data_IF_114402569090
#
_entry.id   IF_114402569090
#
_cell.length_a   1.000
_cell.length_b   1.000
_cell.length_c   1.000
_cell.angle_alpha   90.00
_cell.angle_beta   90.00
_cell.angle_gamma   90.00
#
_symmetry.space_group_name_H-M   'P 1'
#
loop_
_entity.id
_entity.type
_entity.pdbx_description
1 polymer ?
#
# COMPACT_ATOMS: atom_id res chain seq x y z
N UNK A 1 9.51 10.42 11.94
CA UNK A 1 10.20 9.55 10.39
C UNK A 1 11.28 10.36 10.28
N UNK A 2 12.38 9.81 9.85
CA UNK A 2 13.60 10.86 9.72
C UNK A 2 13.40 11.14 8.38
N UNK A 3 13.13 12.61 8.12
CA UNK A 3 12.77 12.86 6.64
C UNK A 3 13.88 12.62 5.72
N UNK A 4 15.17 12.39 6.00
CA UNK A 4 16.43 11.96 5.03
C UNK A 4 16.37 10.30 4.71
N UNK A 5 15.15 9.87 4.85
CA UNK A 5 15.31 8.43 4.55
C UNK A 5 14.28 8.21 3.43
N UNK A 6 13.42 9.73 3.47
CA UNK A 6 12.08 9.40 2.00
C UNK A 6 12.62 9.77 0.95
N UNK A 7 12.70 9.08 0.06
CA UNK A 7 12.71 9.35 -1.47
C UNK A 7 12.04 9.76 -1.72
N UNK A 8 10.43 9.39 -2.05
CA UNK A 8 9.62 10.09 -2.57
C UNK A 8 8.61 10.63 -1.76
N UNK A 9 7.61 11.83 -1.33
CA UNK A 9 6.81 12.21 -0.94
C UNK A 9 5.50 12.71 -1.89
N UNK A 10 4.41 12.01 -2.07
CA UNK A 10 3.24 12.64 -2.46
C UNK A 10 2.13 12.76 -2.15
N UNK A 11 1.48 13.79 -1.92
CA UNK A 11 -0.24 14.03 -1.65
C UNK A 11 -1.05 13.30 -2.50
N UNK A 12 -1.68 12.48 -2.21
CA UNK A 12 -2.95 11.52 -3.07
C UNK A 12 -4.10 12.95 -3.12
N UNK A 13 -4.26 12.81 -4.50
CA UNK A 13 -6.18 13.36 -4.67
C UNK A 13 -7.04 12.89 -4.30
N UNK A 14 -8.18 13.25 -3.81
CA UNK A 14 -9.23 12.48 -3.45
C UNK A 14 -9.55 11.70 -4.06
N UNK A 15 -9.32 11.68 -5.82
CA UNK A 15 -9.83 10.88 -6.49
C UNK A 15 -9.11 9.59 -6.39
N UNK A 16 -7.13 9.57 -6.50
CA UNK A 16 -6.65 8.73 -5.86
C UNK A 16 -6.80 8.07 -4.46
N UNK A 17 -7.10 8.71 -3.39
CA UNK A 17 -7.41 8.61 -2.61
C UNK A 17 -9.48 7.66 -2.45
N UNK A 18 -9.44 7.87 -3.07
CA UNK A 18 -11.07 6.80 -3.12
C UNK A 18 -10.71 5.67 -4.42
N UNK A 19 -9.67 5.86 -4.96
CA UNK A 19 -9.29 4.17 -5.58
C UNK A 19 -8.88 3.75 -4.69
N UNK A 20 -7.75 3.96 -3.61
CA UNK A 20 -7.04 3.29 -3.06
C UNK A 20 -8.07 2.64 -1.93
N UNK A 21 -8.96 3.49 -1.34
CA UNK A 21 -9.79 3.11 -0.57
C UNK A 21 -11.26 1.79 -1.06
N UNK A 22 -10.63 1.89 -2.04
CA UNK A 22 -11.91 1.01 -2.73
C UNK A 22 -11.43 -0.05 -3.24
N UNK A 23 -9.64 -0.18 -3.43
CA UNK A 23 -9.21 -2.15 -3.22
C UNK A 23 -9.26 -2.23 -2.00
N UNK A 24 -9.61 -1.61 -0.97
CA UNK A 24 -9.72 -2.16 0.78
C UNK A 24 -11.39 -2.81 0.83
N UNK A 25 -12.28 -2.38 0.51
CA UNK A 25 -13.69 -2.29 0.89
C UNK A 25 -14.37 -3.54 -0.34
N UNK A 26 -13.63 -3.62 -1.65
CA UNK A 26 -14.20 -4.13 -2.84
C UNK A 26 -13.34 -5.97 -2.28
N UNK A 27 -14.47 -6.77 -2.32
CA UNK A 27 -14.03 -8.13 -1.67
C UNK A 27 -13.51 -8.22 -3.23
N UNK A 28 -12.41 -9.02 -2.98
CA UNK A 28 -11.45 -9.82 -4.00
C UNK A 28 -11.19 -11.02 -3.34
N UNK A 29 -11.91 -11.75 -4.07
CA UNK A 29 -11.59 -13.40 -4.07
C UNK A 29 -10.64 -13.94 -4.86
N UNK A 30 -9.78 -14.54 -4.37
CA UNK A 30 -8.50 -14.71 -5.53
C UNK A 30 -8.97 -15.41 -6.01
N UNK A 31 -8.56 -15.20 -7.92
CA UNK A 31 -9.36 -15.92 -8.57
C UNK A 31 -9.09 -17.61 -8.40
N UNK A 32 -7.78 -18.32 -8.23
CA UNK A 32 -7.46 -19.85 -7.43
C UNK A 32 -7.75 -20.07 -6.11
N UNK A 33 -8.09 -18.99 -5.32
CA UNK A 33 -8.11 -19.59 -3.66
C UNK A 33 -6.33 -19.36 -3.37
N UNK A 34 -5.73 -19.29 -3.95
CA UNK A 34 -4.20 -18.76 -3.57
C UNK A 34 -4.13 -17.37 -2.94
N UNK A 35 -3.05 -17.75 -1.86
CA UNK A 35 -2.90 -16.58 -1.03
C UNK A 35 -0.96 -16.51 -1.97
N UNK A 36 -0.11 -15.26 -1.86
CA UNK A 36 0.93 -14.98 -1.93
C UNK A 36 1.94 -15.82 -1.14
N UNK A 37 2.72 -16.35 -1.34
CA UNK A 37 4.07 -16.97 -0.05
C UNK A 37 4.60 -15.90 -0.18
N UNK A 38 4.36 -15.47 1.30
CA UNK A 38 4.79 -14.34 1.79
C UNK A 38 6.47 -14.63 2.49
N UNK A 39 7.48 -13.59 1.67
CA UNK A 39 8.62 -13.84 2.32
C UNK A 39 8.67 -14.02 4.13
N UNK A 40 9.97 -14.38 4.76
CA UNK A 40 10.45 -14.11 6.16
C UNK A 40 10.71 -12.99 6.37
N UNK A 41 11.48 -12.37 5.52
CA UNK A 41 11.56 -10.78 5.55
C UNK A 41 10.27 -9.86 5.12
N UNK A 42 10.70 -8.45 6.21
CA UNK A 42 9.76 -7.49 5.98
C UNK A 42 10.49 -6.42 6.12
N UNK A 43 10.75 -5.96 5.11
CA UNK A 43 11.37 -4.48 3.97
C UNK A 43 10.48 -3.83 3.31
N UNK A 44 9.27 -2.63 4.32
CA UNK A 44 8.48 -1.90 3.80
C UNK A 44 9.64 -0.54 2.71
N UNK A 45 9.45 -0.77 1.65
CA UNK A 45 9.70 0.46 0.62
C UNK A 45 8.89 1.14 0.47
N UNK A 46 7.84 1.29 0.83
CA UNK A 46 6.76 2.13 0.31
C UNK A 46 5.15 2.13 1.81
N UNK A 47 4.86 3.61 1.80
CA UNK A 47 4.38 3.85 3.10
C UNK A 47 3.01 4.71 2.82
N UNK A 48 2.09 4.47 2.84
CA UNK A 48 0.83 5.82 3.35
C UNK A 48 0.85 6.46 4.64
N UNK A 49 0.43 7.42 4.97
CA UNK A 49 0.80 8.40 6.19
C UNK A 49 -0.90 8.78 6.02
N UNK A 50 -1.87 8.40 6.60
CA UNK A 50 -3.28 9.02 6.95
C UNK A 50 -3.47 10.54 7.83
N UNK A 51 -3.70 11.82 7.78
CA UNK A 51 -3.59 13.36 8.56
C UNK A 51 -5.08 13.38 8.69
N UNK A 52 -5.30 13.52 9.67
CA UNK A 52 -6.56 14.63 10.44
C UNK A 52 -6.93 15.83 9.67
N UNK A 53 -7.71 16.91 9.71
CA UNK A 53 -7.79 17.94 9.51
C UNK A 53 -6.93 19.14 10.56
N UNK A 54 -6.75 18.52 11.37
CA UNK A 54 -5.25 18.97 11.97
C UNK A 54 -3.61 18.74 11.79
N UNK A 55 -3.80 17.95 10.34
CA UNK A 55 -2.21 17.66 9.83
C UNK A 55 -1.45 16.26 11.31
N UNK A 56 -2.20 15.97 11.95
CA UNK A 56 -2.36 15.03 13.03
C UNK A 56 -2.24 13.47 11.85
N UNK A 57 -0.72 12.44 12.52
CA UNK A 57 -1.02 11.61 11.77
C UNK A 57 -1.83 10.99 12.38
N UNK A 58 -2.60 10.14 12.08
CA UNK A 58 -3.77 9.10 12.99
C UNK A 58 -4.10 7.39 12.26
N UNK A 59 -3.26 7.16 11.21
CA UNK A 59 -3.27 6.02 10.46
C UNK A 59 -2.28 5.76 9.32
N UNK A 60 -1.68 4.37 9.63
CA UNK A 60 -0.42 4.22 8.28
C UNK A 60 -0.72 3.18 7.44
N UNK A 61 -0.35 2.72 6.85
CA UNK A 61 -0.15 1.44 5.83
C UNK A 61 1.26 1.44 5.01
N UNK A 62 1.87 0.25 5.38
CA UNK A 62 2.86 0.17 4.94
C UNK A 62 3.27 -1.09 3.69
N UNK A 63 3.51 -1.11 2.47
CA UNK A 63 4.14 -2.02 1.94
C UNK A 63 5.23 -2.49 1.00
N UNK A 64 5.53 -4.09 1.50
CA UNK A 64 6.69 -4.52 0.98
C UNK A 64 5.77 -5.49 -0.51
N UNK A 65 6.25 -4.48 -1.61
CA UNK A 65 5.62 -5.72 -2.27
C UNK A 65 6.58 -7.07 -2.75
N UNK A 66 7.81 -7.06 -2.51
CA UNK A 66 8.72 -8.03 -3.14
C UNK A 66 8.41 -9.08 -1.63
N UNK A 67 8.20 -8.86 -0.88
CA UNK A 67 7.65 -9.18 0.79
C UNK A 67 6.46 -10.18 0.42
N UNK A 68 5.50 -9.45 0.05
CA UNK A 68 4.06 -9.63 -0.36
C UNK A 68 3.25 -9.46 0.70
N UNK A 69 3.44 -8.95 1.35
CA UNK A 69 2.87 -8.59 3.32
C UNK A 69 2.85 -7.08 3.00
N UNK A 70 1.77 -6.16 4.02
CA UNK A 70 1.86 -5.17 4.48
C UNK A 70 0.82 -5.19 5.76
N UNK A 71 1.24 -3.91 6.14
CA UNK A 71 0.87 -3.85 7.58
C UNK A 71 0.19 -2.63 8.27
N UNK A 72 -0.61 -2.26 8.60
CA UNK A 72 -1.53 -1.02 9.06
C UNK A 72 -1.29 -0.68 10.42
N UNK A 73 -1.71 0.24 10.47
CA UNK A 73 -1.90 1.25 11.85
C UNK A 73 -3.05 -0.01 12.77
N UNK A 74 -3.02 0.14 13.94
CA UNK A 74 -4.40 -0.62 14.63
C UNK A 74 -6.07 0.05 14.85
N UNK A 75 -6.45 -0.34 13.99
CA UNK A 75 -8.10 -0.20 13.98
C UNK A 75 -7.99 0.57 12.27
N UNK A 76 -7.25 -0.45 11.42
CA UNK A 76 -7.08 -0.15 10.16
C UNK A 76 -6.80 -1.49 9.53
N UNK A 77 -8.16 -2.24 8.49
CA UNK A 77 -8.15 -3.30 8.21
C UNK A 77 -7.98 -3.26 6.91
N UNK A 78 -7.47 -3.75 5.77
CA UNK A 78 -6.86 -3.86 4.61
C UNK A 78 -7.08 -5.02 4.03
N UNK A 79 -7.50 -6.29 4.36
CA UNK A 79 -8.49 -7.26 4.07
C UNK A 79 -6.94 -8.36 3.52
N UNK A 80 -7.29 -9.31 3.30
CA UNK A 80 -6.42 -10.33 2.50
C UNK A 80 -5.36 -9.93 1.51
N UNK A 81 -4.22 -9.77 1.93
CA UNK A 81 -3.28 -9.07 0.69
C UNK A 81 -2.79 -10.27 -0.20
N UNK A 82 -3.53 -10.24 -1.67
CA UNK A 82 -2.97 -11.73 -2.20
C UNK A 82 -2.84 -10.67 -4.03
N UNK A 83 -2.76 -11.65 -4.50
CA UNK A 83 -2.18 -11.39 -5.97
C UNK A 83 -2.26 -10.41 -6.82
N UNK A 84 -3.59 -10.48 -6.60
CA UNK A 84 -4.57 -9.65 -8.04
C UNK A 84 -4.77 -8.16 -7.24
N UNK A 85 -4.67 -7.81 -5.25
CA UNK A 85 -4.80 -6.56 -4.54
C UNK A 85 -3.30 -6.12 -4.80
N UNK A 86 -2.10 -7.16 -4.52
CA UNK A 86 -0.91 -6.17 -4.95
C UNK A 86 -0.28 -5.83 -6.60
N UNK A 87 -0.80 -6.45 -7.42
CA UNK A 87 -0.69 -6.07 -9.28
C UNK A 87 -1.62 -5.07 -9.63
N UNK A 88 -2.55 -5.16 -8.00
CA UNK A 88 -4.05 -3.71 -8.68
C UNK A 88 -2.54 -2.26 -8.05
N UNK A 89 -2.57 -2.46 -6.79
CA UNK A 89 -1.84 -1.74 -6.20
C UNK A 89 -0.35 -0.93 -6.57
N UNK A 90 0.15 -2.02 -7.40
CA UNK A 90 1.17 -1.55 -7.82
C UNK A 90 1.10 -1.00 -9.52
N UNK A 91 0.18 -1.40 -9.99
CA UNK A 91 -0.56 -1.00 -11.74
C UNK A 91 -0.55 0.95 -11.05
N UNK A 92 -1.30 1.00 -10.04
CA UNK A 92 -1.90 2.60 -9.84
C UNK A 92 -0.24 3.32 -9.26
N UNK A 93 0.43 2.77 -8.23
CA UNK A 93 1.21 3.67 -7.79
C UNK A 93 2.31 3.95 -9.53
N UNK A 94 2.34 3.03 -10.36
CA UNK A 94 2.83 3.54 -11.47
C UNK A 94 2.18 4.18 -12.55
N UNK A 95 0.70 4.59 -12.16
CA UNK A 95 -0.15 5.44 -13.03
C UNK A 95 -0.32 6.65 -12.71
N UNK A 96 0.16 6.91 -11.45
CA UNK A 96 0.16 7.73 -10.76
C UNK A 96 1.80 8.38 -10.32
N UNK A 97 2.79 7.95 -11.19
CA UNK A 97 3.82 8.66 -11.71
C UNK A 97 4.55 8.58 -10.40
N UNK A 98 4.71 7.44 -9.46
CA UNK A 98 5.57 6.90 -8.78
C UNK A 98 6.75 6.80 -9.17
N UNK A 99 8.50 7.39 -8.73
CA UNK A 99 9.51 6.99 -9.63
C UNK A 99 10.47 5.49 -8.95
N UNK A 100 10.40 5.82 -7.69
CA UNK A 100 11.04 4.70 -7.13
C UNK A 100 10.28 3.12 -6.67
N UNK A 101 11.46 2.54 -7.87
CA UNK A 101 10.42 1.22 -8.25
C UNK A 101 9.70 0.73 -6.92
N UNK A 102 8.49 0.12 -7.42
CA UNK A 102 7.71 -0.94 -6.59
C UNK A 102 7.97 -2.83 -7.03
N UNK A 103 9.44 -3.11 -6.53
CA UNK A 103 10.22 -4.23 -6.93
C UNK A 103 9.79 -4.88 -8.12
N UNK A 104 10.23 -4.79 -9.08
CA UNK A 104 10.80 -5.38 -10.27
C UNK A 104 10.66 -6.58 -10.59
N UNK A 105 9.86 -7.85 -10.92
CA UNK A 105 9.32 -8.94 -10.98
C UNK A 105 9.89 -10.05 -10.74
#
# INVERSE_FOLDING_TARGET
MDSSIVQERKALTGKEMNFFLTLFYKRITPKDGTLPEQAICYEPHHGIIFYDESETPFAYFEICFSCRQAYASKGFYFGEFCYERLNSLNAYFKEWGWKYMLDNP
#
